data_IF_603348083205
#
_entry.id   IF_603348083205
#
_cell.length_a   1.000
_cell.length_b   1.000
_cell.length_c   1.000
_cell.angle_alpha   90.00
_cell.angle_beta   90.00
_cell.angle_gamma   90.00
#
_symmetry.space_group_name_H-M   'P 1'
#
loop_
_entity.id
_entity.type
_entity.pdbx_description
1 polymer ?
#
# COMPACT_ATOMS: atom_id res chain seq x y z
N UNK A 1 -6.25 43.36 -37.30
CA UNK A 1 -6.98 42.48 -36.24
C UNK A 1 -7.01 41.35 -36.59
N UNK A 2 -6.15 40.00 -36.97
CA UNK A 2 -6.97 38.74 -36.98
C UNK A 2 -5.93 37.51 -36.72
N UNK A 3 -4.70 37.73 -36.07
CA UNK A 3 -3.82 36.62 -35.63
C UNK A 3 -3.52 36.53 -33.90
N UNK A 4 -4.94 37.26 -32.91
CA UNK A 4 -4.55 37.72 -32.11
C UNK A 4 -4.77 36.36 -30.90
N UNK A 5 -5.95 35.55 -31.85
CA UNK A 5 -6.41 34.11 -31.00
C UNK A 5 -6.01 33.03 -31.48
N UNK A 6 -4.63 33.06 -32.24
CA UNK A 6 -3.97 31.95 -32.73
C UNK A 6 -2.70 31.71 -31.91
N UNK A 7 -2.25 32.89 -31.28
CA UNK A 7 -0.94 32.56 -30.40
C UNK A 7 -2.21 32.21 -29.00
N UNK A 8 -2.85 32.24 -28.42
CA UNK A 8 -3.22 31.53 -27.33
C UNK A 8 -3.81 30.26 -27.62
N UNK A 9 -3.75 29.54 -28.38
CA UNK A 9 -4.08 28.16 -28.56
C UNK A 9 -2.93 26.98 -28.65
N UNK A 10 -1.77 27.55 -28.86
CA UNK A 10 -0.26 27.29 -29.03
C UNK A 10 0.14 26.84 -27.60
N UNK A 11 -0.09 27.44 -26.33
CA UNK A 11 0.43 27.34 -25.14
C UNK A 11 -0.67 26.07 -24.59
N UNK A 12 -1.87 26.51 -24.91
CA UNK A 12 -2.69 25.46 -24.55
C UNK A 12 -2.37 24.24 -24.79
N UNK A 13 -2.44 23.60 -26.37
CA UNK A 13 -1.97 22.19 -26.58
C UNK A 13 -0.60 22.10 -25.96
N UNK A 14 0.10 22.70 -25.44
CA UNK A 14 1.80 22.46 -24.62
C UNK A 14 1.14 21.88 -23.35
N UNK A 15 0.26 22.49 -22.75
CA UNK A 15 -0.21 22.27 -21.42
C UNK A 15 -0.74 21.18 -21.37
N UNK A 16 -1.88 20.76 -22.32
CA UNK A 16 -2.61 19.09 -22.79
C UNK A 16 -1.53 18.40 -22.49
N UNK A 17 -0.14 18.59 -23.32
CA UNK A 17 0.87 17.20 -23.59
C UNK A 17 1.10 16.82 -22.62
N UNK A 18 1.41 17.79 -21.70
CA UNK A 18 2.16 17.79 -19.87
C UNK A 18 0.96 16.72 -18.91
N UNK A 19 -0.61 16.66 -19.39
CA UNK A 19 -1.19 15.56 -18.95
C UNK A 19 -1.41 14.66 -19.57
N UNK A 20 -0.76 13.98 -20.75
CA UNK A 20 -1.00 13.02 -21.34
C UNK A 20 0.48 12.66 -21.73
N UNK A 21 1.66 13.01 -20.97
CA UNK A 21 2.88 11.99 -21.58
C UNK A 21 2.61 11.05 -19.80
N UNK A 22 2.85 9.65 -20.95
CA UNK A 22 2.99 8.38 -19.52
C UNK A 22 3.57 8.76 -18.77
N UNK A 23 3.55 9.29 -17.46
CA UNK A 23 4.84 9.02 -15.93
C UNK A 23 4.56 7.13 -16.42
N UNK A 24 5.58 7.10 -16.04
CA UNK A 24 6.45 5.90 -15.97
C UNK A 24 6.42 5.84 -14.72
N UNK A 25 4.99 5.06 -14.14
CA UNK A 25 5.32 4.81 -12.93
C UNK A 25 6.36 4.13 -11.58
N UNK A 26 7.16 5.48 -11.21
CA UNK A 26 8.13 5.17 -10.38
C UNK A 26 8.25 3.96 -9.82
N UNK A 27 6.91 3.48 -8.88
CA UNK A 27 6.52 1.79 -8.76
C UNK A 27 5.92 1.39 -9.93
N UNK A 28 6.87 0.03 -10.16
CA UNK A 28 6.01 -1.14 -11.19
C UNK A 28 5.56 -1.91 -9.67
N UNK A 29 4.09 -2.44 -9.59
CA UNK A 29 3.64 -3.03 -8.15
C UNK A 29 4.13 -4.23 -8.77
N UNK A 30 5.08 -4.58 -8.26
CA UNK A 30 5.96 -6.13 -8.69
C UNK A 30 4.79 -7.06 -7.56
N UNK A 31 3.95 -7.53 -8.32
CA UNK A 31 2.81 -8.66 -7.72
C UNK A 31 1.78 -8.21 -6.84
N UNK A 32 0.49 -9.13 -6.41
CA UNK A 32 -0.37 -8.98 -5.55
C UNK A 32 0.04 -8.72 -3.98
N UNK A 33 0.14 -7.93 -3.72
CA UNK A 33 0.87 -7.23 -2.51
C UNK A 33 -0.71 -7.41 -1.73
N UNK A 34 -1.92 -7.76 -2.11
CA UNK A 34 -3.20 -7.88 -1.39
C UNK A 34 -2.88 -9.59 -0.67
N UNK A 35 -2.36 -9.39 0.00
CA UNK A 35 -2.74 -10.96 1.02
C UNK A 35 -4.15 -10.28 1.93
N UNK A 36 -5.43 -10.94 2.79
CA UNK A 36 -6.68 -10.50 2.40
C UNK A 36 -6.42 -9.22 3.25
N UNK A 37 -6.88 -7.84 2.68
CA UNK A 37 -6.75 -6.80 3.22
C UNK A 37 -8.26 -6.62 4.85
N UNK A 38 -7.51 -6.59 5.13
CA UNK A 38 -8.75 -5.41 6.69
C UNK A 38 -8.43 -3.95 6.45
N UNK A 39 -9.80 -3.74 5.61
CA UNK A 39 -10.14 -2.33 5.27
C UNK A 39 -9.68 -1.22 6.70
N UNK A 40 -8.63 -0.52 6.13
CA UNK A 40 -8.29 0.33 7.32
C UNK A 40 -6.88 0.66 6.90
N UNK A 41 -6.44 2.36 6.90
CA UNK A 41 -5.37 2.86 7.16
C UNK A 41 -4.52 1.79 8.37
N UNK A 42 -3.12 2.47 8.03
CA UNK A 42 -2.30 1.44 8.60
C UNK A 42 -2.50 1.43 10.59
N UNK A 43 -2.81 2.48 10.88
CA UNK A 43 -3.19 2.67 12.75
C UNK A 43 -4.25 1.93 12.94
N UNK A 44 -5.14 2.08 11.93
CA UNK A 44 -6.52 1.83 12.00
C UNK A 44 -6.33 -0.18 12.36
N UNK A 45 -5.54 -0.42 11.11
CA UNK A 45 -5.54 -1.89 11.91
C UNK A 45 -4.18 -2.69 12.63
N UNK A 46 -3.36 -1.37 13.11
CA UNK A 46 -2.63 -1.69 14.60
C UNK A 46 -3.49 -1.51 15.43
N UNK A 47 -4.65 -0.81 15.93
CA UNK A 47 -5.13 -0.86 16.92
C UNK A 47 -6.45 -2.16 17.13
N UNK A 48 -6.85 -2.52 15.94
CA UNK A 48 -7.83 -4.15 15.97
C UNK A 48 -6.50 -5.10 16.17
N UNK A 49 -5.27 -5.05 15.80
CA UNK A 49 -4.35 -6.26 16.33
C UNK A 49 -4.00 -5.93 18.08
N UNK A 50 -4.08 -4.99 18.41
CA UNK A 50 -3.63 -4.88 20.20
C UNK A 50 -4.92 -4.59 20.11
N UNK A 51 -6.20 -4.35 20.02
CA UNK A 51 -7.49 -4.90 20.79
C UNK A 51 -7.74 -6.28 21.06
N UNK A 52 -7.04 -6.87 19.67
CA UNK A 52 -7.78 -8.56 19.40
C UNK A 52 -6.39 -8.97 20.71
N UNK A 53 -4.83 -8.79 20.90
CA UNK A 53 -4.31 -8.77 21.99
C UNK A 53 -4.65 -8.74 23.11
N UNK A 54 -5.62 -7.72 24.00
CA UNK A 54 -5.60 -7.53 24.97
C UNK A 54 -6.72 -8.45 25.26
N UNK A 55 -7.62 -8.81 24.11
CA UNK A 55 -8.85 -9.82 25.09
C UNK A 55 -8.64 -11.18 25.06
N UNK A 56 -7.65 -11.39 23.78
CA UNK A 56 -7.35 -13.01 23.56
C UNK A 56 -5.41 -13.14 23.97
N UNK A 57 -5.41 -12.87 25.05
CA UNK A 57 -4.10 -13.25 25.87
C UNK A 57 -3.48 -14.42 25.55
N UNK A 58 -3.45 -15.34 24.76
CA UNK A 58 -3.69 -16.74 24.20
C UNK A 58 -2.04 -16.51 22.97
N UNK A 59 -1.62 -17.30 22.62
CA UNK A 59 -0.11 -17.33 22.00
C UNK A 59 -0.88 -17.61 20.32
N UNK A 60 -2.25 -17.53 19.96
CA UNK A 60 -2.64 -18.33 19.20
C UNK A 60 -2.18 -17.03 17.69
N UNK A 61 -0.89 -17.73 16.87
CA UNK A 61 -0.44 -16.96 15.87
C UNK A 61 -1.68 -17.22 14.66
N UNK A 62 -2.61 -18.14 14.50
CA UNK A 62 -3.86 -18.13 13.44
C UNK A 62 -4.38 -17.10 13.61
N UNK A 63 -5.09 -16.75 14.38
CA UNK A 63 -6.46 -15.92 14.67
C UNK A 63 -5.53 -14.29 14.41
N UNK A 64 -4.54 -13.82 14.15
CA UNK A 64 -3.63 -13.05 13.87
C UNK A 64 -3.35 -12.38 12.48
N UNK A 65 -3.28 -13.39 12.12
CA UNK A 65 -3.07 -14.01 9.99
C UNK A 65 -3.41 -12.69 9.26
N UNK A 66 -5.05 -12.01 9.52
CA UNK A 66 -5.18 -11.23 8.70
C UNK A 66 -4.49 -9.87 9.49
N UNK A 67 -4.31 -9.77 10.63
CA UNK A 67 -3.42 -8.35 10.69
C UNK A 67 -2.18 -8.32 10.68
N UNK A 68 -1.44 -9.25 9.95
CA UNK A 68 0.13 -9.34 9.84
C UNK A 68 0.57 -9.93 8.55
N UNK A 69 1.46 -8.83 7.77
CA UNK A 69 1.80 -9.32 6.51
C UNK A 69 2.54 -10.60 6.23
N UNK A 70 2.17 -11.07 5.15
CA UNK A 70 2.69 -12.68 4.73
C UNK A 70 4.25 -12.71 5.22
N UNK A 71 4.59 -11.36 4.71
CA UNK A 71 6.51 -11.21 5.16
C UNK A 71 6.78 -11.37 6.80
N UNK A 72 6.11 -10.80 6.99
CA UNK A 72 5.93 -10.28 9.03
C UNK A 72 5.86 -11.28 9.34
N UNK A 73 4.69 -12.40 8.97
CA UNK A 73 4.80 -13.59 9.65
C UNK A 73 6.04 -14.97 9.19
N UNK A 74 5.99 -15.06 8.08
CA UNK A 74 8.03 -15.49 7.54
C UNK A 74 8.46 -15.34 9.02
N UNK A 75 8.98 -14.01 9.12
CA UNK A 75 9.60 -13.40 10.10
C UNK A 75 9.25 -14.13 11.25
N UNK A 76 8.32 -13.79 12.02
CA UNK A 76 7.79 -14.36 12.89
C UNK A 76 8.14 -16.05 13.49
N UNK A 77 7.85 -16.29 12.25
CA UNK A 77 8.04 -18.03 12.04
C UNK A 77 9.30 -18.51 12.37
N UNK A 78 10.56 -18.03 11.41
CA UNK A 78 11.44 -18.28 11.80
C UNK A 78 12.38 -18.16 12.97
N UNK A 79 12.00 -16.43 13.26
CA UNK A 79 12.14 -16.30 14.52
C UNK A 79 11.93 -16.99 15.84
N UNK A 80 10.81 -17.81 16.09
CA UNK A 80 10.11 -18.57 16.60
C UNK A 80 11.05 -20.05 16.41
N UNK A 81 10.82 -20.40 15.68
CA UNK A 81 12.08 -21.62 15.35
C UNK A 81 13.34 -21.41 15.44
N UNK A 82 13.97 -20.41 15.86
CA UNK A 82 15.69 -20.05 16.23
C UNK A 82 15.30 -19.75 17.38
N UNK A 83 14.40 -19.13 18.25
CA UNK A 83 14.38 -19.31 19.57
C UNK A 83 14.00 -20.53 20.30
N UNK A 84 13.29 -21.73 19.45
CA UNK A 84 13.46 -23.44 20.16
C UNK A 84 14.47 -23.70 19.98
N UNK A 85 15.55 -23.36 19.66
CA UNK A 85 17.20 -24.36 19.49
C UNK A 85 17.91 -23.56 20.11
#
# INVERSE_FOLDING_TARGET
MRYSALTLLVPCALVLSACTTPVTPAFKDIGTRSGPCIEGGPDAVAQQFYDYRIQHRGNDMTALRPYLSDGLVKLLNDASRKSSA
#
